data_IF_255027950373
#
_entry.id   IF_255027950373
#
_cell.length_a   1.000
_cell.length_b   1.000
_cell.length_c   1.000
_cell.angle_alpha   90.00
_cell.angle_beta   90.00
_cell.angle_gamma   90.00
#
_symmetry.space_group_name_H-M   'P 1'
#
loop_
_entity.id
_entity.type
_entity.pdbx_description
1 polymer ?
#
# COMPACT_ATOMS: atom_id res chain seq x y z
N UNK A 1 7.38 6.35 4.12
CA UNK A 1 6.25 6.64 3.65
C UNK A 1 4.62 6.89 4.32
N UNK A 2 4.32 5.56 5.08
CA UNK A 2 2.91 5.87 6.02
C UNK A 2 3.23 6.77 7.31
N UNK A 3 4.66 6.41 7.99
CA UNK A 3 4.60 7.50 9.25
C UNK A 3 5.02 8.85 9.12
N UNK A 4 5.31 9.54 7.52
CA UNK A 4 5.45 10.47 6.90
C UNK A 4 4.65 11.56 6.81
N UNK A 5 3.46 10.79 6.25
CA UNK A 5 2.19 11.01 5.39
C UNK A 5 0.94 11.43 7.03
N UNK A 6 1.08 10.65 8.01
CA UNK A 6 0.45 10.37 9.24
C UNK A 6 0.99 11.72 9.88
N UNK A 7 2.63 12.55 9.98
CA UNK A 7 2.94 13.74 10.45
C UNK A 7 2.40 14.75 9.70
N UNK A 8 2.57 14.42 8.34
CA UNK A 8 2.05 15.81 7.45
C UNK A 8 0.69 16.21 7.98
N UNK A 9 -0.40 14.97 7.74
CA UNK A 9 -1.98 15.12 7.91
C UNK A 9 -2.04 15.79 9.32
N UNK A 10 -1.37 15.34 10.51
CA UNK A 10 -1.48 16.05 11.86
C UNK A 10 -0.89 17.27 12.05
N UNK A 11 -0.17 18.03 11.23
CA UNK A 11 0.12 19.42 11.10
C UNK A 11 -0.58 20.07 10.09
N UNK A 12 -1.74 19.50 9.29
CA UNK A 12 -2.78 19.92 8.76
C UNK A 12 -4.12 20.20 9.93
N UNK A 13 -4.12 19.67 10.98
CA UNK A 13 -4.95 19.42 12.01
C UNK A 13 -5.85 18.29 11.62
N UNK A 14 -5.19 17.26 10.84
CA UNK A 14 -5.84 16.11 10.69
C UNK A 14 -5.60 14.71 11.35
N UNK A 15 -5.96 14.58 13.30
CA UNK A 15 -5.56 13.15 13.87
C UNK A 15 -6.17 12.13 13.51
N UNK A 16 -5.36 11.63 12.62
CA UNK A 16 -5.48 9.78 12.10
C UNK A 16 -5.54 8.93 13.38
N UNK A 17 -6.35 8.20 13.03
CA UNK A 17 -6.11 6.56 13.86
C UNK A 17 -5.11 6.02 12.90
N UNK A 18 -4.18 4.73 13.33
CA UNK A 18 -3.49 4.03 12.36
C UNK A 18 -3.72 2.56 12.93
N UNK A 19 -3.86 1.68 11.70
CA UNK A 19 -3.88 0.75 11.83
C UNK A 19 -3.17 -0.49 10.95
N UNK A 20 -2.79 -1.51 11.04
CA UNK A 20 -1.54 -2.22 9.69
C UNK A 20 -2.56 -3.77 9.50
N UNK A 21 -2.84 -3.52 7.99
CA UNK A 21 -3.16 -5.31 7.35
C UNK A 21 -1.55 -5.89 7.16
N UNK A 22 -1.35 -6.65 7.16
CA UNK A 22 -0.23 -7.33 6.44
C UNK A 22 -0.70 -8.53 5.36
N UNK A 23 -0.39 -8.17 3.82
CA UNK A 23 -0.67 -8.76 3.40
C UNK A 23 0.40 -9.67 2.57
N UNK A 24 0.30 -11.03 2.25
CA UNK A 24 1.04 -11.52 1.76
C UNK A 24 1.13 -12.34 0.34
N UNK A 25 1.60 -12.14 -0.72
CA UNK A 25 1.11 -13.22 -2.07
C UNK A 25 1.70 -14.40 -1.87
N UNK A 26 1.01 -15.61 -2.31
CA UNK A 26 1.09 -16.72 -2.09
C UNK A 26 1.86 -17.24 -3.57
N UNK A 27 3.47 -17.65 -2.76
CA UNK A 27 4.08 -18.51 -3.93
C UNK A 27 5.11 -17.55 -4.55
N UNK A 28 6.75 -17.64 -4.39
CA UNK A 28 7.95 -17.82 -5.19
C UNK A 28 7.61 -17.98 -6.67
N UNK A 29 7.75 -17.14 -7.74
CA UNK A 29 7.77 -17.21 -8.82
C UNK A 29 6.97 -17.61 -10.07
N UNK A 30 6.70 -16.56 -10.93
CA UNK A 30 6.03 -16.50 -11.90
C UNK A 30 4.44 -16.89 -12.38
N UNK A 31 3.78 -17.43 -11.58
CA UNK A 31 2.51 -17.70 -12.23
C UNK A 31 1.65 -17.62 -10.46
N UNK A 32 1.55 -16.33 -9.70
CA UNK A 32 0.66 -15.93 -8.63
C UNK A 32 -0.51 -16.10 -9.11
N UNK A 33 -1.45 -17.44 -8.68
CA UNK A 33 -3.12 -17.86 -9.11
C UNK A 33 -4.13 -16.40 -8.42
N UNK A 34 -3.28 -15.60 -7.73
CA UNK A 34 -4.06 -14.26 -7.42
C UNK A 34 -4.27 -14.68 -5.80
N UNK A 35 -4.00 -15.18 -5.46
CA UNK A 35 -4.29 -15.86 -3.61
C UNK A 35 -3.43 -14.75 -2.41
N UNK A 36 -3.97 -14.18 -2.02
CA UNK A 36 -3.36 -12.82 -0.98
C UNK A 36 -3.85 -13.71 0.44
N UNK A 37 -2.29 -13.80 1.36
CA UNK A 37 -2.81 -14.12 2.85
C UNK A 37 -2.63 -13.01 3.67
N UNK A 38 -3.97 -13.29 4.44
CA UNK A 38 -4.19 -12.20 5.40
C UNK A 38 -3.05 -12.80 6.47
N UNK A 39 -1.57 -12.08 6.75
CA UNK A 39 -0.70 -12.21 7.89
C UNK A 39 -1.01 -11.93 9.35
N UNK A 40 -1.80 -10.63 8.73
CA UNK A 40 -1.87 -9.65 10.50
C UNK A 40 -2.88 -9.13 10.12
N UNK A 41 -4.59 -9.45 10.67
CA UNK A 41 -5.70 -8.18 10.32
C UNK A 41 -5.69 -7.48 11.20
N UNK A 42 -6.67 -6.31 10.95
CA UNK A 42 -6.84 -4.84 11.30
C UNK A 42 -7.33 -5.09 13.07
N UNK A 43 -6.64 -4.83 13.64
CA UNK A 43 -7.02 -4.48 15.10
C UNK A 43 -8.04 -4.19 15.82
N UNK A 44 -8.50 -2.96 15.19
CA UNK A 44 -9.44 -1.95 15.37
C UNK A 44 -10.81 -2.06 13.87
N UNK A 45 -12.13 -1.95 15.06
CA UNK A 45 -13.47 -1.94 14.12
C UNK A 45 -13.37 -0.31 13.37
N UNK A 46 -13.76 -1.45 11.66
CA UNK A 46 -13.96 -0.39 11.30
C UNK A 46 -15.17 0.13 10.75
N UNK A 47 -16.18 -0.74 10.94
CA UNK A 47 -17.76 -0.40 11.17
C UNK A 47 -18.12 1.07 10.74
N UNK A 48 -18.89 1.47 10.10
CA UNK A 48 -19.27 3.23 9.46
C UNK A 48 -18.00 3.83 9.79
N UNK A 49 -16.43 3.77 9.65
CA UNK A 49 -15.66 4.46 9.84
C UNK A 49 -15.05 4.89 7.94
N UNK A 50 -14.79 6.03 7.69
CA UNK A 50 -13.90 6.55 6.49
C UNK A 50 -12.48 5.96 7.04
N UNK A 51 -11.93 5.20 5.48
CA UNK A 51 -10.47 4.57 5.81
C UNK A 51 -9.93 5.28 4.84
N UNK A 52 -8.32 5.60 5.03
CA UNK A 52 -7.52 5.22 3.78
C UNK A 52 -6.27 4.81 3.82
N UNK A 53 -6.53 4.18 3.03
CA UNK A 53 -5.45 2.57 2.88
C UNK A 53 -4.10 3.62 2.21
N UNK A 54 -2.90 3.16 3.16
CA UNK A 54 -1.71 3.68 2.27
C UNK A 54 -1.06 2.66 1.66
N UNK A 55 -0.10 2.60 0.85
CA UNK A 55 0.30 1.17 0.02
C UNK A 55 1.51 2.02 -0.45
N UNK A 56 2.96 1.56 -0.17
CA UNK A 56 4.19 1.74 -0.58
C UNK A 56 4.30 1.92 -2.15
N UNK A 57 3.87 0.98 -3.22
CA UNK A 57 4.08 1.01 -4.67
C UNK A 57 2.83 0.31 -5.14
N UNK A 58 2.37 0.73 -6.15
CA UNK A 58 1.51 0.64 -6.81
C UNK A 58 1.61 -0.19 -8.34
N UNK A 59 1.72 -1.46 -8.52
CA UNK A 59 2.90 -2.19 -9.77
C UNK A 59 1.45 -2.63 -10.21
N UNK A 60 1.20 -3.79 -10.20
CA UNK A 60 -0.35 -4.44 -10.34
C UNK A 60 -1.28 -4.08 -9.98
N UNK A 61 -1.23 -3.48 -9.15
CA UNK A 61 -2.86 -3.24 -7.97
C UNK A 61 -3.37 -4.31 -7.93
N UNK A 62 -2.72 -5.46 -7.49
CA UNK A 62 -3.39 -7.00 -6.77
C UNK A 62 -3.66 -6.76 -4.93
N UNK A 63 -2.50 -6.66 -4.66
CA UNK A 63 -2.49 -5.98 -3.05
C UNK A 63 -3.45 -5.03 -2.66
N UNK A 64 -3.38 -4.24 -3.26
CA UNK A 64 -4.72 -2.52 -2.97
C UNK A 64 -5.51 -3.07 -3.10
N UNK A 65 -5.77 -3.81 -4.48
CA UNK A 65 -7.62 -4.28 -4.64
C UNK A 65 -8.43 -5.16 -3.53
N UNK A 66 -7.41 -6.07 -3.07
CA UNK A 66 -7.12 -6.88 -1.75
C UNK A 66 -7.93 -6.35 -0.19
N UNK A 67 -6.87 -5.58 -0.40
CA UNK A 67 -6.91 -4.18 0.69
C UNK A 67 -8.31 -4.02 0.79
N UNK A 68 -8.57 -3.43 -0.21
CA UNK A 68 -9.80 -2.27 -0.89
C UNK A 68 -11.34 -3.39 0.06
N UNK A 69 -10.76 -4.77 -0.58
CA UNK A 69 -12.11 -5.76 -0.61
C UNK A 69 -11.78 -6.13 0.69
N UNK A 70 -11.27 -6.64 1.98
CA UNK A 70 -10.95 -6.83 3.21
C UNK A 70 -11.69 -5.59 4.08
N UNK A 71 -11.20 -4.46 3.86
CA UNK A 71 -11.18 -3.09 4.40
C UNK A 71 -13.25 -2.98 4.34
N UNK A 72 -13.66 -3.15 3.24
CA UNK A 72 -15.11 -2.63 2.92
C UNK A 72 -15.85 -3.96 3.72
N UNK A 73 -15.48 -5.24 3.83
CA UNK A 73 -16.17 -6.55 4.20
C UNK A 73 -15.75 -6.18 5.76
N UNK A 74 -14.94 -5.56 6.80
CA UNK A 74 -14.60 -5.06 7.58
C UNK A 74 -15.54 -3.95 8.04
N UNK A 75 -16.64 -3.47 7.37
CA UNK A 75 -17.33 -2.13 7.56
C UNK A 75 -17.68 -0.94 7.18
N UNK A 76 -16.28 -0.39 6.45
CA UNK A 76 -16.18 0.58 6.10
C UNK A 76 -16.68 1.01 5.61
N UNK A 77 -17.32 2.84 5.70
CA UNK A 77 -18.45 3.03 4.82
C UNK A 77 -17.74 3.90 4.10
N UNK A 78 -16.28 4.18 3.77
CA UNK A 78 -15.76 4.42 2.45
C UNK A 78 -14.47 4.04 2.68
N UNK A 79 -14.04 3.82 1.67
CA UNK A 79 -12.35 3.55 1.69
C UNK A 79 -11.82 4.09 0.01
N UNK A 80 -10.46 4.84 0.58
CA UNK A 80 -9.50 5.83 -0.06
C UNK A 80 -8.36 5.09 -0.11
N UNK A 81 -7.58 5.07 -1.51
CA UNK A 81 -6.38 4.74 -1.72
C UNK A 81 -5.64 5.67 -1.85
N UNK A 82 -3.89 5.45 -0.95
CA UNK A 82 -3.49 6.46 -1.27
C UNK A 82 -1.40 5.80 -1.23
N UNK A 83 -0.92 5.86 -2.89
CA UNK A 83 0.07 5.09 -2.71
C UNK A 83 1.40 5.79 -2.69
N UNK A 84 2.41 5.63 -2.27
CA UNK A 84 3.41 6.34 -2.58
C UNK A 84 3.86 6.64 -4.05
N UNK A 85 4.51 5.86 -4.63
CA UNK A 85 5.02 5.21 -6.08
C UNK A 85 3.95 4.12 -6.67
N UNK A 86 3.62 4.99 -7.81
CA UNK A 86 2.83 4.55 -9.12
C UNK A 86 4.16 4.11 -10.12
N UNK A 87 4.46 2.20 -10.39
CA UNK A 87 4.78 2.13 -11.90
C UNK A 87 4.62 2.09 -12.74
N UNK A 88 5.09 2.40 -14.20
CA UNK A 88 4.31 2.68 -15.43
C UNK A 88 3.41 1.32 -15.89
N UNK A 89 2.56 1.17 -15.32
CA UNK A 89 2.21 -0.85 -16.22
C UNK A 89 0.76 -0.13 -17.20
N UNK A 90 1.37 -0.72 -18.15
CA UNK A 90 0.40 -0.21 -19.36
C UNK A 90 -1.23 -0.49 -18.94
N UNK A 91 -1.85 -1.48 -18.30
CA UNK A 91 -3.22 -2.17 -17.87
C UNK A 91 -2.87 -2.49 -16.53
N UNK A 92 -3.32 -1.43 -15.50
CA UNK A 92 -3.69 -1.95 -13.66
C UNK A 92 -4.45 -3.44 -14.25
N UNK A 93 -4.47 -3.89 -13.11
CA UNK A 93 -5.21 -5.49 -12.98
C UNK A 93 -6.36 -4.49 -11.84
N UNK A 94 -6.21 -3.63 -11.55
CA UNK A 94 -7.10 -3.27 -10.23
C UNK A 94 -7.49 -1.71 -10.23
N UNK A 95 -8.43 -1.47 -9.88
CA UNK A 95 -8.69 0.42 -10.05
C UNK A 95 -7.68 0.99 -10.09
N UNK A 96 -7.26 2.51 -10.38
CA UNK A 96 -6.75 3.35 -9.99
C UNK A 96 -6.67 3.87 -8.42
N UNK A 97 -5.54 4.20 -7.70
CA UNK A 97 -5.60 4.70 -6.17
C UNK A 97 -6.08 6.15 -6.69
N UNK A 98 -7.56 6.64 -5.42
CA UNK A 98 -7.37 7.79 -5.27
C UNK A 98 -6.47 8.79 -5.18
N UNK A 99 -5.27 8.68 -4.57
CA UNK A 99 -4.23 10.06 -4.68
C UNK A 99 -2.51 8.98 -4.63
N UNK A 100 -2.21 9.31 -5.42
CA UNK A 100 -0.63 8.86 -5.96
C UNK A 100 0.52 10.18 -5.60
N UNK A 101 1.71 9.52 -4.85
CA UNK A 101 3.14 10.33 -4.65
C UNK A 101 3.43 11.15 -5.91
N UNK A 102 3.92 9.73 -6.32
CA UNK A 102 5.21 9.89 -7.40
C UNK A 102 5.07 8.78 -8.86
N UNK A 103 4.97 9.40 -9.69
CA UNK A 103 4.56 8.41 -11.02
C UNK A 103 6.56 8.08 -10.86
N UNK A 104 6.55 6.29 -10.25
CA UNK A 104 8.18 6.32 -10.54
C UNK A 104 8.63 5.50 -12.16
N UNK A 105 9.49 5.06 -12.26
CA UNK A 105 10.36 4.64 -13.44
C UNK A 105 10.55 3.35 -13.52
N UNK A 106 9.86 2.33 -14.71
CA UNK A 106 10.41 1.31 -14.98
C UNK A 106 11.58 0.25 -13.98
N UNK A 107 11.52 0.68 -13.06
CA UNK A 107 12.68 0.22 -12.35
C UNK A 107 12.55 -0.78 -10.90
N UNK A 108 13.09 -1.75 -10.26
CA UNK A 108 12.99 -1.91 -9.27
C UNK A 108 13.93 -1.14 -8.30
N UNK A 109 12.77 -0.48 -7.21
CA UNK A 109 12.74 0.22 -6.12
C UNK A 109 13.47 -0.13 -4.95
N UNK A 110 14.32 0.07 -4.01
CA UNK A 110 14.50 0.45 -2.80
C UNK A 110 14.36 1.32 -1.79
N UNK A 111 14.61 1.58 -0.73
CA UNK A 111 14.58 2.33 0.45
C UNK A 111 13.25 3.37 0.56
N UNK A 112 13.65 4.33 1.48
CA UNK A 112 11.99 4.65 1.95
C UNK A 112 10.78 3.97 2.29
N UNK A 113 11.32 2.92 2.77
CA UNK A 113 10.24 1.48 3.32
C UNK A 113 9.87 0.45 2.52
N UNK A 114 10.41 0.72 0.89
CA UNK A 114 10.82 -0.27 -0.25
C UNK A 114 11.95 -1.21 0.55
N UNK A 115 12.00 -2.28 -0.34
CA UNK A 115 12.56 -3.50 0.04
C UNK A 115 12.87 -4.48 -1.15
N UNK A 116 14.39 -5.08 -1.11
CA UNK A 116 14.37 -6.18 -1.64
C UNK A 116 14.55 -7.04 -0.58
N UNK A 117 14.31 -8.22 -1.07
CA UNK A 117 14.02 -9.79 0.18
C UNK A 117 14.37 -9.09 1.62
N UNK A 118 13.15 -8.09 1.47
CA UNK A 118 13.05 -7.76 3.38
C UNK A 118 14.36 -6.74 3.50
N UNK A 119 15.30 -6.35 2.78
CA UNK A 119 16.54 -5.59 3.19
C UNK A 119 15.87 -3.84 2.54
N UNK A 120 17.15 -3.09 3.05
CA UNK A 120 17.31 -1.81 2.36
C UNK A 120 16.34 -0.96 2.80
N UNK A 121 15.21 -1.00 3.13
CA UNK A 121 13.97 -0.20 4.07
C UNK A 121 14.40 0.89 4.67
N UNK A 122 14.93 0.41 5.43
CA UNK A 122 15.47 1.83 5.94
C UNK A 122 16.86 2.99 5.48
N UNK A 123 17.38 2.25 3.90
CA UNK A 123 17.39 3.70 3.35
C UNK A 123 16.66 5.17 3.44
N UNK A 124 17.52 6.16 3.31
CA UNK A 124 16.58 7.67 3.60
C UNK A 124 15.90 8.08 2.23
N UNK A 125 16.57 7.38 1.24
CA UNK A 125 16.72 8.22 -0.32
C UNK A 125 15.58 7.01 -0.82
N UNK A 126 15.06 6.79 -2.18
CA UNK A 126 14.57 5.70 -2.97
C UNK A 126 16.24 5.93 -3.92
N UNK A 127 16.25 4.43 -3.80
CA UNK A 127 17.79 3.79 -4.85
C UNK A 127 16.80 2.64 -5.55
N UNK A 128 17.61 3.04 -7.26
CA UNK A 128 17.09 1.38 -8.10
C UNK A 128 18.03 1.03 -7.53
N UNK A 129 17.97 -0.67 -7.71
CA UNK A 129 18.93 -1.64 -7.78
C UNK A 129 19.07 -1.95 -9.55
N UNK A 130 19.56 -1.15 -9.88
CA UNK A 130 20.18 -1.33 -10.99
C UNK A 130 21.79 -1.60 -11.92
#
# INVERSE_FOLDING_TARGET
>A
FAADLTRALAREGRNVRFDALWLASYGDEQTSRGRIEVRAPYQRSLEGRKVLILDDVFDTGLSLAEAVRITREAGAAEVLTCVFARKPWPKPRAPEPDFVGWEAPNRFLVGYGLDHAGGLRGLPDICALD
#
